data_IF_581895463110
#
_entry.id   IF_581895463110
#
_cell.length_a   1.000
_cell.length_b   1.000
_cell.length_c   1.000
_cell.angle_alpha   90.00
_cell.angle_beta   90.00
_cell.angle_gamma   90.00
#
_symmetry.space_group_name_H-M   'P 1'
#
loop_
_entity.id
_entity.type
_entity.pdbx_description
1 polymer ?
#
# COMPACT_ATOMS: atom_id res chain seq x y z
N UNK A 1 3.08 11.53 -9.30
CA UNK A 1 2.82 11.79 -7.77
C UNK A 1 4.51 13.05 -7.13
N UNK A 2 5.26 12.84 -7.71
CA UNK A 2 6.48 13.82 -7.77
C UNK A 2 5.34 15.54 -8.49
N UNK A 3 5.57 15.30 -9.91
CA UNK A 3 4.79 16.74 -9.94
C UNK A 3 3.51 17.34 -9.21
N UNK A 4 3.15 16.30 -8.49
CA UNK A 4 1.57 16.89 -7.61
C UNK A 4 2.26 17.74 -6.68
N UNK A 5 3.30 16.63 -6.14
CA UNK A 5 4.06 17.07 -4.62
C UNK A 5 4.37 18.76 -5.20
N UNK A 6 5.04 19.20 -6.42
CA UNK A 6 5.52 20.14 -7.53
C UNK A 6 4.29 21.39 -7.58
N UNK A 7 3.08 20.98 -6.95
CA UNK A 7 2.28 21.85 -7.47
C UNK A 7 2.12 22.38 -9.21
N UNK A 8 2.26 21.00 -9.98
CA UNK A 8 2.08 20.87 -11.31
C UNK A 8 0.56 20.61 -11.40
N UNK A 9 -0.10 20.11 -10.49
CA UNK A 9 -1.22 19.37 -10.75
C UNK A 9 -1.96 18.37 -10.14
N UNK A 10 -3.39 17.93 -10.22
CA UNK A 10 -3.66 16.34 -9.13
C UNK A 10 -3.02 15.22 -9.79
N UNK A 11 -3.12 14.23 -9.27
CA UNK A 11 -2.78 13.06 -8.90
C UNK A 11 -3.60 11.78 -8.42
N UNK A 12 -3.68 11.09 -8.73
CA UNK A 12 -4.42 9.55 -8.21
C UNK A 12 -3.29 9.08 -7.66
N UNK A 13 -3.41 8.46 -6.67
CA UNK A 13 -1.71 7.27 -5.85
C UNK A 13 -2.61 6.63 -4.95
N UNK A 14 -2.23 5.81 -4.87
CA UNK A 14 -2.38 4.42 -3.74
C UNK A 14 -2.27 5.44 -2.14
N UNK A 15 -2.98 5.06 -1.33
CA UNK A 15 -2.79 5.46 -0.22
C UNK A 15 -1.56 5.20 0.65
N UNK A 16 -0.82 3.99 0.72
CA UNK A 16 0.52 3.75 1.13
C UNK A 16 1.44 4.84 0.40
N UNK A 17 1.34 5.42 -0.93
CA UNK A 17 2.30 6.01 -1.24
C UNK A 17 2.16 7.38 -1.18
N UNK A 18 0.63 7.99 -0.49
CA UNK A 18 -0.06 9.26 -0.71
C UNK A 18 0.37 9.77 0.91
N UNK A 19 -0.03 8.96 2.15
CA UNK A 19 0.05 9.09 3.59
C UNK A 19 0.87 9.86 3.85
N UNK A 20 2.23 9.55 4.12
CA UNK A 20 3.26 10.19 4.29
C UNK A 20 3.41 12.32 3.76
N UNK A 21 2.99 12.00 2.36
CA UNK A 21 3.13 13.54 1.79
C UNK A 21 1.70 14.12 2.23
N UNK A 22 1.09 13.29 2.30
CA UNK A 22 -0.67 14.28 2.90
C UNK A 22 -0.37 14.27 4.52
N UNK A 23 0.46 13.82 5.15
CA UNK A 23 0.41 14.07 6.84
C UNK A 23 1.52 14.98 7.17
N UNK A 24 2.93 15.26 5.89
CA UNK A 24 3.22 16.32 6.28
C UNK A 24 3.18 17.55 5.37
N UNK A 25 1.86 17.98 4.82
CA UNK A 25 1.13 18.61 4.14
C UNK A 25 1.90 19.42 3.09
N UNK A 26 2.59 18.34 2.55
CA UNK A 26 3.08 17.98 0.72
C UNK A 26 1.97 18.24 -0.01
N UNK A 27 1.07 17.57 0.47
CA UNK A 27 -0.65 17.48 -0.39
C UNK A 27 -1.38 17.66 -0.03
N UNK A 28 -2.45 17.81 -0.79
CA UNK A 28 -4.00 18.16 -0.13
C UNK A 28 -4.57 17.20 -0.63
N UNK A 29 -6.06 16.63 -0.12
CA UNK A 29 -6.97 15.69 -0.78
C UNK A 29 -7.40 16.35 -1.69
N UNK A 30 -7.81 16.34 -2.60
CA UNK A 30 -8.67 16.84 -4.03
C UNK A 30 -9.72 16.89 -3.63
N UNK A 31 -10.57 15.58 -3.12
CA UNK A 31 -11.95 15.18 -3.37
C UNK A 31 -11.84 14.90 -1.92
N UNK A 32 -13.07 15.26 -1.45
CA UNK A 32 -13.53 14.08 0.13
C UNK A 32 -13.57 12.37 -0.21
N UNK A 33 -13.88 11.66 -1.08
CA UNK A 33 -13.75 10.46 -1.60
C UNK A 33 -12.70 10.09 -2.11
N UNK A 34 -12.50 8.44 -0.94
CA UNK A 34 -11.43 7.71 -1.60
C UNK A 34 -12.13 6.69 -2.21
N UNK A 35 -11.88 6.31 -3.45
CA UNK A 35 -11.94 4.96 -4.36
C UNK A 35 -10.89 3.62 -3.58
N UNK A 36 -11.95 2.97 -2.90
CA UNK A 36 -11.38 2.02 -2.81
C UNK A 36 -11.51 0.61 -4.43
N UNK A 37 -10.85 0.23 -4.53
CA UNK A 37 -10.18 -0.64 -5.70
C UNK A 37 -10.88 -1.69 -5.66
N UNK A 38 -11.02 -2.57 -4.62
CA UNK A 38 -11.20 -4.23 -4.27
C UNK A 38 -9.56 -4.77 -4.46
N UNK A 39 -8.52 -4.22 -5.23
CA UNK A 39 -7.05 -4.93 -5.52
C UNK A 39 -6.75 -5.30 -3.76
N UNK A 40 -5.68 -6.34 -3.68
CA UNK A 40 -4.88 -6.44 -3.05
C UNK A 40 -3.43 -7.28 -3.42
N UNK A 41 -2.54 -6.81 -2.14
CA UNK A 41 -1.12 -7.33 -2.53
C UNK A 41 -1.24 -8.59 -1.97
N UNK A 42 -0.38 -9.52 -2.58
CA UNK A 42 -0.55 -11.11 -2.32
C UNK A 42 0.88 -11.79 -2.25
N UNK A 43 1.09 -12.48 -0.99
CA UNK A 43 2.54 -13.66 -1.12
C UNK A 43 1.85 -14.41 -1.84
N UNK A 44 3.31 -15.04 -2.68
CA UNK A 44 3.05 -15.99 -3.85
C UNK A 44 4.02 -16.82 -3.39
N UNK A 45 3.64 -18.45 -3.62
CA UNK A 45 4.69 -19.17 -3.27
C UNK A 45 4.43 -20.56 -4.21
N UNK A 46 4.89 -21.51 -4.25
CA UNK A 46 5.18 -22.52 -4.94
C UNK A 46 4.14 -23.45 -4.18
N UNK A 47 3.22 -23.98 -4.68
CA UNK A 47 1.69 -24.47 -4.43
C UNK A 47 2.77 -26.23 -3.96
N UNK A 48 3.74 -26.38 -4.95
CA UNK A 48 3.99 -28.11 -5.02
C UNK A 48 5.03 -28.18 -3.88
N UNK A 49 6.10 -27.23 -3.16
CA UNK A 49 7.26 -27.62 -2.22
C UNK A 49 6.72 -26.46 -0.82
N UNK A 50 6.56 -27.03 -0.01
CA UNK A 50 6.81 -26.56 1.33
C UNK A 50 8.06 -25.33 1.37
N UNK A 51 7.36 -24.03 2.27
CA UNK A 51 8.43 -23.04 2.24
C UNK A 51 9.55 -23.52 3.14
N UNK A 52 10.94 -23.26 2.66
CA UNK A 52 11.76 -22.90 3.63
C UNK A 52 11.41 -22.28 5.12
N UNK A 53 12.13 -22.63 6.26
CA UNK A 53 11.81 -22.29 7.58
C UNK A 53 12.22 -20.40 7.67
N UNK A 54 13.22 -20.11 6.94
CA UNK A 54 13.32 -18.84 6.75
C UNK A 54 12.21 -18.10 6.14
N UNK A 55 11.86 -18.54 4.79
CA UNK A 55 10.38 -18.02 3.99
C UNK A 55 9.71 -17.83 4.39
N UNK A 56 9.17 -19.31 5.46
CA UNK A 56 7.83 -18.71 6.22
C UNK A 56 8.22 -17.77 7.07
N UNK A 57 9.35 -17.47 8.18
CA UNK A 57 9.90 -16.38 9.11
C UNK A 57 9.37 -15.31 8.22
N UNK A 58 9.89 -14.72 6.73
CA UNK A 58 9.78 -13.65 6.23
C UNK A 58 8.15 -13.49 6.13
N UNK A 59 7.29 -14.57 5.88
CA UNK A 59 6.18 -14.37 5.32
C UNK A 59 5.12 -13.99 6.35
N UNK A 60 5.40 -14.72 7.36
CA UNK A 60 4.72 -14.28 8.64
C UNK A 60 5.09 -13.04 9.56
N UNK A 61 6.27 -12.22 9.30
CA UNK A 61 6.63 -11.10 9.74
C UNK A 61 5.83 -10.03 9.09
N UNK A 62 5.97 -10.28 7.48
CA UNK A 62 5.61 -9.24 6.34
C UNK A 62 3.95 -9.57 6.69
N UNK A 63 3.10 -10.37 7.19
CA UNK A 63 1.91 -10.33 7.74
C UNK A 63 1.48 -9.58 8.97
N UNK A 64 2.07 -9.69 9.59
CA UNK A 64 2.09 -9.30 11.52
C UNK A 64 1.67 -7.92 11.31
N UNK A 65 2.54 -7.32 10.31
CA UNK A 65 2.17 -5.96 10.11
C UNK A 65 1.59 -5.22 8.66
N UNK A 66 0.60 -6.20 8.18
CA UNK A 66 -0.14 -6.23 6.86
C UNK A 66 -1.79 -5.54 7.54
N UNK A 67 -1.75 -4.14 6.86
CA UNK A 67 -3.64 -3.75 6.96
C UNK A 67 -3.94 -4.91 7.31
N UNK A 68 -5.21 -5.04 8.53
CA UNK A 68 -6.01 -5.79 8.30
C UNK A 68 -6.95 -5.31 7.60
N UNK A 69 -7.57 -6.89 6.25
CA UNK A 69 -8.71 -6.49 5.77
C UNK A 69 -10.09 -5.73 6.42
N UNK A 70 -10.53 -4.43 5.56
CA UNK A 70 -11.90 -3.89 6.50
C UNK A 70 -12.10 -4.87 5.03
N UNK A 71 -13.50 -5.22 5.99
CA UNK A 71 -14.38 -5.94 5.08
C UNK A 71 -15.43 -4.80 4.53
#
# INVERSE_FOLDING_TARGET
MQAAIGGQGIALGWTHLVNHPLSEGLLVPALAANWATGYAFFIVSNRSVDLAAEAKLVKDWILEDAPVKLD
#
